data_IF_529861916950
#
_entry.id   IF_529861916950
#
_cell.length_a   1.000
_cell.length_b   1.000
_cell.length_c   1.000
_cell.angle_alpha   90.00
_cell.angle_beta   90.00
_cell.angle_gamma   90.00
#
_symmetry.space_group_name_H-M   'P 1'
#
loop_
_entity.id
_entity.type
_entity.pdbx_description
1 polymer ?
#
# COMPACT_ATOMS: atom_id res chain seq x y z
N UNK A 1 -7.98 87.27 25.51
CA UNK A 1 -8.43 86.22 25.49
C UNK A 1 -9.17 85.06 24.95
N UNK A 2 -8.77 83.91 24.62
CA UNK A 2 -9.03 82.87 23.93
C UNK A 2 -9.12 82.98 22.15
N UNK A 3 -7.75 82.14 21.84
CA UNK A 3 -7.22 81.65 20.72
C UNK A 3 -8.15 79.98 20.72
N UNK A 4 -8.35 79.67 19.52
CA UNK A 4 -9.55 78.78 19.33
C UNK A 4 -8.43 77.98 18.03
N UNK A 5 -7.44 76.97 18.10
CA UNK A 5 -6.50 76.37 17.09
C UNK A 5 -8.25 75.09 16.57
N UNK A 6 -8.34 75.24 15.07
CA UNK A 6 -8.95 74.33 14.73
C UNK A 6 -8.11 73.26 13.98
N UNK A 7 -7.97 71.72 14.37
CA UNK A 7 -6.79 70.84 14.06
C UNK A 7 -7.72 70.01 13.11
N UNK A 8 -6.96 70.47 11.72
CA UNK A 8 -7.79 69.06 10.40
C UNK A 8 -7.24 67.91 10.99
N UNK A 9 -7.86 67.37 11.17
CA UNK A 9 -7.81 65.79 11.13
C UNK A 9 -7.99 65.32 9.92
N UNK A 10 -6.69 64.73 8.89
CA UNK A 10 -6.91 64.11 7.80
C UNK A 10 -6.95 62.70 7.99
N UNK A 11 -8.44 62.33 8.10
CA UNK A 11 -8.39 60.60 7.65
C UNK A 11 -7.89 60.30 6.59
N UNK A 12 -6.67 59.33 7.18
CA UNK A 12 -6.45 58.59 6.17
C UNK A 12 -6.82 56.61 5.85
N UNK A 13 -7.85 57.10 4.66
CA UNK A 13 -8.68 56.04 4.41
C UNK A 13 -7.45 54.99 3.94
N UNK A 14 -7.47 53.77 4.93
CA UNK A 14 -6.43 52.35 4.60
C UNK A 14 -7.73 51.61 3.72
N UNK A 15 -7.06 51.85 2.30
CA UNK A 15 -7.49 50.51 1.81
C UNK A 15 -7.04 49.03 2.08
N UNK A 16 -7.92 48.42 2.69
CA UNK A 16 -7.60 46.88 3.43
C UNK A 16 -7.75 45.84 2.04
N UNK A 17 -6.44 45.54 1.06
CA UNK A 17 -7.09 44.74 0.35
C UNK A 17 -7.38 43.24 0.83
N UNK A 18 -8.38 43.15 0.67
CA UNK A 18 -8.75 41.59 0.99
C UNK A 18 -8.44 40.84 -0.18
N UNK A 19 -6.95 40.54 0.23
CA UNK A 19 -5.93 39.39 -0.27
C UNK A 19 -7.11 38.13 -0.06
N UNK A 20 -7.79 37.62 -0.95
CA UNK A 20 -7.71 36.37 -1.20
C UNK A 20 -6.78 35.46 -1.39
N UNK A 21 -6.84 34.66 0.08
CA UNK A 21 -5.63 33.45 -0.40
C UNK A 21 -6.50 32.11 -0.80
N UNK A 22 -6.51 32.64 -2.47
CA UNK A 22 -6.74 31.31 -3.05
C UNK A 22 -4.94 30.66 -2.82
N UNK A 23 -5.23 29.68 -2.37
CA UNK A 23 -3.94 28.63 -2.42
C UNK A 23 -3.68 28.72 -4.09
N UNK A 24 -2.76 28.74 -4.42
CA UNK A 24 -1.90 28.89 -5.65
C UNK A 24 -2.67 27.18 -5.65
N UNK A 25 -3.44 27.04 -6.65
CA UNK A 25 -3.48 26.02 -7.38
C UNK A 25 -2.21 25.42 -8.18
N UNK A 26 -2.01 24.04 -7.63
CA UNK A 26 -1.07 23.35 -8.18
C UNK A 26 -0.71 22.44 -9.26
N UNK A 27 -0.87 23.23 -10.18
CA UNK A 27 -0.56 22.30 -11.74
C UNK A 27 -0.05 21.15 -11.47
N UNK A 28 -0.47 20.45 -12.25
CA UNK A 28 0.44 19.10 -12.14
C UNK A 28 1.82 19.22 -13.26
N UNK A 29 2.55 17.92 -12.60
CA UNK A 29 3.56 17.93 -12.91
C UNK A 29 3.99 18.25 -14.27
N UNK A 30 4.55 18.75 -15.48
CA UNK A 30 4.53 19.32 -16.98
C UNK A 30 4.64 17.69 -17.50
N UNK A 31 3.62 17.73 -18.11
CA UNK A 31 3.65 16.34 -18.79
C UNK A 31 2.16 15.32 -18.53
N UNK A 32 2.21 15.49 -17.27
CA UNK A 32 1.05 14.44 -16.25
C UNK A 32 -0.53 15.61 -16.89
N UNK A 33 -1.14 14.24 -16.35
CA UNK A 33 -2.68 14.59 -17.30
C UNK A 33 -3.52 13.41 -16.07
N UNK A 34 -5.21 13.62 -15.69
CA UNK A 34 -5.77 13.00 -15.34
C UNK A 34 -6.39 11.52 -16.30
N UNK A 35 -5.99 9.99 -16.02
CA UNK A 35 -6.45 9.19 -16.55
C UNK A 35 -4.71 8.44 -17.37
N UNK A 36 -4.07 9.12 -17.27
CA UNK A 36 -2.53 8.23 -17.51
C UNK A 36 -2.09 7.93 -16.40
N UNK A 37 -0.67 7.46 -17.17
CA UNK A 37 0.74 6.86 -16.33
C UNK A 37 1.26 7.70 -17.17
N UNK A 38 2.29 8.38 -15.69
CA UNK A 38 3.74 8.62 -16.13
C UNK A 38 4.92 8.24 -15.39
N UNK A 39 6.16 8.06 -16.08
CA UNK A 39 6.90 7.44 -15.03
C UNK A 39 7.87 9.16 -14.72
N UNK A 40 8.13 8.72 -13.25
CA UNK A 40 8.84 9.96 -12.50
C UNK A 40 10.12 9.67 -11.98
N UNK A 41 11.14 10.46 -11.86
CA UNK A 41 12.28 9.74 -11.65
C UNK A 41 12.86 11.28 -10.54
N UNK A 42 13.51 10.12 -9.09
CA UNK A 42 13.54 11.17 -8.18
C UNK A 42 14.90 10.62 -7.62
N UNK A 43 15.77 11.72 -7.16
CA UNK A 43 17.29 10.74 -6.37
C UNK A 43 16.52 10.56 -4.91
N UNK A 44 17.05 9.34 -4.15
CA UNK A 44 16.63 8.71 -3.13
C UNK A 44 18.53 7.81 -2.90
N UNK A 45 18.74 8.20 -1.50
CA UNK A 45 20.50 7.66 -0.44
C UNK A 45 20.95 7.93 -2.02
N UNK A 46 21.09 8.92 -2.50
CA UNK A 46 22.09 9.31 -3.80
C UNK A 46 22.41 8.89 -4.72
N UNK A 47 21.20 8.01 -4.82
CA UNK A 47 20.66 7.29 -6.51
C UNK A 47 19.64 7.86 -7.06
N UNK A 48 20.05 7.75 -8.61
CA UNK A 48 18.64 7.72 -9.37
C UNK A 48 17.71 6.81 -9.33
N UNK A 49 16.62 6.81 -8.69
CA UNK A 49 14.85 6.04 -8.88
C UNK A 49 13.89 6.16 -9.58
N UNK A 50 13.12 5.56 -10.11
CA UNK A 50 11.52 6.04 -10.71
C UNK A 50 10.87 5.15 -10.19
N UNK A 51 9.39 5.99 -10.72
CA UNK A 51 8.34 5.14 -9.95
C UNK A 51 7.52 5.51 -11.13
N UNK A 52 6.21 4.90 -11.54
CA UNK A 52 5.36 5.07 -12.31
C UNK A 52 4.22 6.02 -11.48
N UNK A 53 3.38 6.97 -12.01
CA UNK A 53 2.48 7.27 -11.35
C UNK A 53 1.35 7.69 -12.14
N UNK A 54 -0.45 6.69 -11.34
CA UNK A 54 -1.51 7.24 -12.31
C UNK A 54 -2.13 8.38 -11.74
N UNK A 55 -2.73 8.88 -12.18
CA UNK A 55 -3.43 9.56 -11.81
C UNK A 55 -5.22 9.67 -12.25
N UNK A 56 -5.94 9.43 -11.58
CA UNK A 56 -7.36 9.08 -11.93
C UNK A 56 -7.99 9.79 -12.60
N UNK A 57 -9.00 9.59 -13.24
CA UNK A 57 -9.42 10.70 -14.52
C UNK A 57 -10.50 11.50 -13.98
N UNK A 58 -10.75 11.45 -12.32
CA UNK A 58 -11.44 12.52 -11.63
C UNK A 58 -10.76 13.23 -10.82
N UNK A 59 -9.05 13.23 -10.62
CA UNK A 59 -8.60 13.92 -9.89
C UNK A 59 -8.56 15.61 -10.05
N UNK A 60 -9.04 16.28 -9.36
CA UNK A 60 -8.81 17.34 -9.01
C UNK A 60 -7.90 18.04 -8.12
N UNK A 61 -7.33 19.34 -8.23
CA UNK A 61 -6.51 20.07 -7.23
C UNK A 61 -7.60 20.47 -6.35
N UNK A 62 -8.25 20.57 -6.31
CA UNK A 62 -9.18 21.06 -5.10
C UNK A 62 -9.96 20.28 -4.41
N UNK A 63 -9.45 18.81 -4.33
CA UNK A 63 -10.11 17.42 -3.67
C UNK A 63 -8.99 16.49 -3.50
N UNK A 64 -8.68 16.19 -1.90
CA UNK A 64 -7.47 15.50 -1.62
C UNK A 64 -8.11 14.21 -2.35
N UNK A 65 -7.23 13.53 -2.87
CA UNK A 65 -7.07 11.82 -3.36
C UNK A 65 -6.68 11.22 -3.19
N UNK A 66 -6.86 9.66 -2.43
CA UNK A 66 -6.44 8.81 -2.06
C UNK A 66 -5.39 8.55 -2.86
N UNK A 67 -4.09 7.63 -2.01
CA UNK A 67 -3.03 6.81 -2.79
C UNK A 67 -2.70 5.67 -2.36
N UNK A 68 -2.83 4.69 -3.89
CA UNK A 68 -1.90 3.68 -3.18
C UNK A 68 -0.80 3.43 -3.67
N UNK A 69 0.39 3.05 -3.04
CA UNK A 69 1.15 2.24 -3.50
C UNK A 69 1.42 0.65 -3.82
N UNK A 70 2.18 0.30 -5.18
CA UNK A 70 1.71 -1.35 -5.86
C UNK A 70 3.20 -1.54 -5.66
N UNK A 71 3.75 -2.64 -5.08
CA UNK A 71 4.89 -3.12 -5.37
C UNK A 71 4.86 -4.46 -5.89
N UNK A 72 5.57 -4.50 -7.60
CA UNK A 72 6.07 -5.72 -7.88
C UNK A 72 6.99 -6.57 -7.30
N UNK A 73 5.97 -8.04 -7.56
CA UNK A 73 7.26 -8.90 -7.84
C UNK A 73 8.34 -8.80 -7.96
N UNK A 74 9.27 -10.22 -6.94
CA UNK A 74 10.53 -10.43 -7.30
C UNK A 74 10.75 -10.51 -9.31
N UNK A 75 11.89 -9.84 -9.64
CA UNK A 75 12.29 -9.97 -10.96
C UNK A 75 11.61 -9.61 -11.84
N UNK A 76 10.13 -8.99 -11.35
CA UNK A 76 9.67 -7.91 -12.52
C UNK A 76 9.83 -6.58 -12.23
N UNK A 77 8.56 -5.87 -12.90
CA UNK A 77 9.26 -4.41 -13.15
C UNK A 77 7.92 -3.85 -12.52
N UNK A 78 7.67 -2.39 -12.40
CA UNK A 78 6.86 -1.03 -11.88
C UNK A 78 5.50 -1.46 -13.50
N UNK A 79 5.50 -1.76 -14.50
CA UNK A 79 4.79 -1.69 -15.19
C UNK A 79 4.17 -3.02 -15.59
N UNK A 80 5.11 -3.80 -15.26
CA UNK A 80 4.66 -5.79 -15.11
C UNK A 80 3.13 -6.22 -14.07
N UNK A 81 3.71 -4.79 -12.93
CA UNK A 81 2.68 -5.05 -11.45
C UNK A 81 1.22 -3.69 -11.97
N UNK A 82 1.36 -2.81 -12.78
CA UNK A 82 0.78 -2.33 -13.26
C UNK A 82 -0.44 -2.84 -13.92
N UNK A 83 0.45 -3.80 -14.97
CA UNK A 83 -0.39 -4.54 -15.89
C UNK A 83 -1.24 -5.66 -14.74
N UNK A 84 -0.75 -6.36 -13.78
CA UNK A 84 -0.99 -6.99 -13.35
C UNK A 84 -2.33 -7.03 -12.25
N UNK A 85 -2.31 -6.07 -11.66
CA UNK A 85 -3.22 -5.76 -10.23
C UNK A 85 -4.13 -4.90 -10.47
N UNK A 86 -4.66 -4.15 -11.80
CA UNK A 86 -5.24 -3.64 -12.50
C UNK A 86 -6.03 -2.57 -11.74
N UNK A 87 -5.27 -1.17 -10.99
CA UNK A 87 -5.66 -0.86 -9.76
C UNK A 87 -5.73 0.46 -10.67
N UNK A 88 -5.45 0.79 -11.72
CA UNK A 88 -5.49 1.64 -13.04
C UNK A 88 -6.90 1.28 -13.24
N UNK A 89 -7.34 0.68 -13.20
CA UNK A 89 -8.49 0.05 -14.30
C UNK A 89 -10.03 0.78 -13.44
N UNK A 90 -10.34 2.04 -14.11
CA UNK A 90 -11.38 3.15 -13.05
C UNK A 90 -12.51 1.73 -12.64
N UNK A 91 -13.01 0.60 -13.18
CA UNK A 91 -14.07 -0.35 -12.69
C UNK A 91 -13.39 -1.05 -11.38
N UNK A 92 -12.56 -0.87 -11.12
CA UNK A 92 -11.93 -1.04 -9.53
C UNK A 92 -11.38 -0.10 -8.90
N UNK A 93 -10.32 0.46 -8.98
CA UNK A 93 -10.33 1.93 -8.48
C UNK A 93 -10.75 3.35 -9.03
N UNK A 94 -11.72 3.83 -8.82
CA UNK A 94 -12.22 5.21 -9.38
C UNK A 94 -11.45 5.96 -9.07
N UNK A 95 -11.00 6.45 -8.15
CA UNK A 95 -10.89 7.84 -7.41
C UNK A 95 -9.28 7.74 -6.38
N UNK A 96 -8.18 6.68 -6.86
CA UNK A 96 -7.09 6.95 -6.58
C UNK A 96 -6.00 7.23 -6.99
N UNK A 97 -5.08 7.72 -6.76
CA UNK A 97 -3.49 8.02 -7.36
C UNK A 97 -3.07 6.90 -7.11
N UNK A 98 -2.27 5.56 -7.76
CA UNK A 98 -1.55 4.67 -7.93
C UNK A 98 -0.60 5.05 -8.26
N UNK A 99 0.47 4.16 -7.17
CA UNK A 99 2.16 4.38 -7.45
C UNK A 99 2.52 3.47 -7.68
N UNK A 100 3.44 2.93 -8.53
CA UNK A 100 4.24 1.86 -8.83
C UNK A 100 5.76 2.12 -8.68
N UNK A 101 6.20 1.82 -7.62
CA UNK A 101 7.93 2.38 -7.51
C UNK A 101 8.94 0.97 -7.96
N UNK A 102 9.53 1.39 -8.50
CA UNK A 102 10.86 0.50 -9.39
C UNK A 102 11.93 0.23 -7.95
N UNK A 103 12.08 -1.38 -7.81
CA UNK A 103 13.25 -1.72 -6.95
C UNK A 103 14.43 -1.59 -7.97
N UNK A 104 15.56 -1.76 -6.90
CA UNK A 104 16.93 -1.68 -7.81
C UNK A 104 16.99 -3.64 -7.86
N UNK A 105 17.25 -3.30 -9.04
CA UNK A 105 17.73 -5.05 -9.66
C UNK A 105 16.28 -5.98 -9.38
N UNK A 106 15.11 -5.69 -9.59
CA UNK A 106 13.50 -5.83 -9.68
C UNK A 106 13.56 -6.60 -8.08
N UNK A 107 13.70 -6.39 -6.94
CA UNK A 107 13.76 -6.94 -5.99
C UNK A 107 13.74 -5.89 -4.82
N UNK A 108 13.50 -6.30 -3.62
CA UNK A 108 13.07 -5.38 -2.27
C UNK A 108 13.76 -5.56 -1.19
N UNK A 109 13.98 -4.76 -0.43
CA UNK A 109 14.32 -4.96 0.83
C UNK A 109 13.62 -5.89 1.41
N UNK A 110 14.09 -6.34 2.53
CA UNK A 110 13.56 -7.86 2.80
C UNK A 110 13.82 -9.42 2.68
N UNK A 111 14.03 -9.08 1.46
CA UNK A 111 14.70 -9.86 0.41
C UNK A 111 15.62 -10.60 0.81
N UNK A 112 16.45 -11.74 1.01
CA UNK A 112 17.56 -12.24 1.76
C UNK A 112 18.49 -11.76 0.32
N UNK A 113 19.49 -11.12 1.61
CA UNK A 113 20.65 -10.52 0.52
C UNK A 113 20.21 -9.21 -0.36
N UNK A 114 19.85 -8.57 -0.31
CA UNK A 114 19.23 -7.22 -0.43
C UNK A 114 19.47 -6.31 0.44
N UNK A 115 20.31 -5.15 0.40
CA UNK A 115 20.63 -4.28 0.66
C UNK A 115 20.29 -2.30 0.39
N UNK A 116 19.21 -2.66 -0.15
CA UNK A 116 18.74 -1.24 -0.34
C UNK A 116 17.95 -1.07 0.34
N UNK A 117 17.74 0.74 0.79
CA UNK A 117 17.24 1.49 1.49
C UNK A 117 15.98 1.72 0.58
N UNK A 118 14.83 0.89 0.66
CA UNK A 118 13.79 0.77 0.43
C UNK A 118 12.56 1.25 0.65
N UNK A 119 12.76 1.10 2.02
CA UNK A 119 11.93 1.70 2.94
C UNK A 119 12.10 4.04 2.70
N UNK A 120 13.61 4.16 2.84
CA UNK A 120 13.83 5.30 2.23
C UNK A 120 13.06 6.10 1.06
N UNK A 121 13.26 5.12 0.01
CA UNK A 121 12.85 4.82 -1.22
C UNK A 121 11.48 6.05 -1.17
N UNK A 122 10.71 4.86 -0.39
CA UNK A 122 9.00 4.79 -0.17
C UNK A 122 9.16 6.40 0.40
N UNK A 123 9.70 6.81 1.37
CA UNK A 123 9.50 7.90 1.94
C UNK A 123 9.77 9.39 1.09
N UNK A 124 10.75 9.13 0.42
CA UNK A 124 10.71 9.99 -0.51
C UNK A 124 10.02 9.95 -1.38
N UNK A 125 9.50 9.13 -2.06
CA UNK A 125 7.92 8.94 -3.27
C UNK A 125 7.04 9.77 -2.46
N UNK A 126 6.63 9.19 -1.38
CA UNK A 126 5.74 10.15 -0.03
C UNK A 126 5.79 11.57 -0.82
N UNK A 127 6.88 11.99 0.15
CA UNK A 127 7.00 13.45 0.66
C UNK A 127 6.82 14.22 -1.40
N UNK A 128 7.75 13.26 -2.31
CA UNK A 128 7.48 13.75 -3.83
C UNK A 128 6.07 14.00 -3.93
N UNK A 129 5.35 13.44 -4.10
CA UNK A 129 3.65 13.24 -3.90
C UNK A 129 3.33 14.15 -3.82
N UNK A 130 3.15 14.64 -2.05
CA UNK A 130 2.53 15.17 -1.08
C UNK A 130 2.70 16.54 -1.64
N UNK A 131 4.50 16.53 -2.01
CA UNK A 131 4.77 17.92 -2.80
C UNK A 131 4.04 18.33 -4.00
N UNK A 132 3.46 17.46 -5.09
CA UNK A 132 2.95 17.46 -6.08
C UNK A 132 1.58 17.41 -6.94
N UNK A 133 0.68 16.46 -6.06
CA UNK A 133 -0.48 15.70 -5.81
C UNK A 133 -1.16 16.58 -4.51
N UNK A 134 -2.55 16.81 -4.63
CA UNK A 134 -3.33 17.06 -3.98
C UNK A 134 -3.68 16.01 -3.05
N UNK A 135 -3.06 14.99 -2.52
CA UNK A 135 -3.33 14.46 -1.71
C UNK A 135 -4.12 14.32 -0.36
N UNK A 136 -4.57 12.99 -0.28
CA UNK A 136 -4.96 12.61 1.25
C UNK A 136 -4.44 11.61 2.03
N UNK A 137 -3.84 12.80 2.61
CA UNK A 137 -3.02 11.82 3.95
C UNK A 137 -3.34 10.71 4.60
N UNK A 138 -4.25 11.13 5.07
CA UNK A 138 -5.19 10.03 6.06
C UNK A 138 -5.20 9.08 5.41
N UNK A 139 -5.12 8.88 4.11
CA UNK A 139 -5.93 7.53 3.45
C UNK A 139 -4.76 7.31 2.01
N UNK A 140 -3.98 7.06 2.58
CA UNK A 140 -2.30 6.66 1.76
C UNK A 140 -2.29 5.13 2.00
N UNK A 141 -2.48 4.06 1.06
CA UNK A 141 -2.26 2.54 1.66
C UNK A 141 -1.49 1.71 0.66
N UNK A 142 -0.73 0.98 1.35
CA UNK A 142 0.37 -0.29 0.72
C UNK A 142 0.00 -1.74 0.15
N UNK A 143 0.19 -1.84 -0.89
CA UNK A 143 0.27 -3.19 -1.21
C UNK A 143 1.08 -3.88 -1.98
N UNK A 144 1.21 -5.22 -2.79
CA UNK A 144 2.45 -5.55 -3.73
C UNK A 144 2.41 -7.36 -3.47
N UNK A 145 2.88 -7.78 -4.14
CA UNK A 145 2.94 -8.85 -4.83
C UNK A 145 4.50 -9.97 -4.45
N UNK A 146 4.40 -10.89 -3.83
CA UNK A 146 5.33 -12.19 -4.26
C UNK A 146 6.35 -10.80 -2.67
N UNK A 147 7.86 -10.58 -3.46
CA UNK A 147 8.77 -9.93 -2.91
C UNK A 147 8.39 -8.14 -2.46
N UNK A 148 7.54 -7.79 -3.04
CA UNK A 148 6.71 -6.69 -2.76
C UNK A 148 5.68 -6.82 -1.58
N UNK A 149 4.76 -7.96 -1.84
CA UNK A 149 4.09 -8.31 -0.74
C UNK A 149 4.95 -8.40 0.54
N UNK A 150 6.21 -9.03 0.35
CA UNK A 150 6.95 -9.09 2.30
C UNK A 150 7.41 -7.99 2.11
N UNK A 151 7.65 -6.80 1.35
CA UNK A 151 8.06 -5.26 1.61
C UNK A 151 7.23 -4.58 2.00
N UNK A 152 5.54 -4.86 1.45
CA UNK A 152 4.62 -4.26 2.46
C UNK A 152 4.35 -4.72 3.26
N UNK A 153 4.50 -5.81 4.11
CA UNK A 153 4.97 -6.56 5.42
C UNK A 153 6.04 -5.21 6.35
N UNK A 154 7.50 -5.24 5.32
CA UNK A 154 8.30 -4.39 5.19
C UNK A 154 8.12 -3.19 6.42
N UNK A 155 7.16 -2.34 5.50
CA UNK A 155 6.51 -0.84 5.68
C UNK A 155 5.47 -0.49 6.89
N UNK A 156 4.69 -2.00 6.72
CA UNK A 156 3.70 -2.22 7.82
C UNK A 156 4.70 -2.19 9.02
N UNK A 157 5.64 -2.46 9.65
CA UNK A 157 5.76 -2.68 10.57
C UNK A 157 7.23 -2.12 10.78
N UNK A 158 7.91 -0.62 10.00
CA UNK A 158 8.32 0.20 10.42
C UNK A 158 7.86 1.26 11.07
N UNK A 159 8.74 1.90 11.79
CA UNK A 159 8.31 3.00 13.32
C UNK A 159 7.83 3.93 11.88
N UNK A 160 8.26 4.51 10.93
CA UNK A 160 7.81 5.73 10.26
C UNK A 160 7.03 5.32 9.18
N UNK A 161 6.61 4.61 8.59
CA UNK A 161 5.95 4.41 7.88
C UNK A 161 4.59 3.53 8.04
N UNK A 162 4.80 3.03 9.29
CA UNK A 162 3.16 2.36 9.86
C UNK A 162 2.54 3.91 10.41
N UNK A 163 3.23 4.96 10.11
CA UNK A 163 2.31 6.32 10.83
C UNK A 163 1.67 7.36 9.73
N UNK A 164 2.64 6.80 8.23
CA UNK A 164 2.19 7.07 6.84
C UNK A 164 1.06 6.54 5.97
N UNK A 165 1.25 5.24 6.08
CA UNK A 165 0.48 4.64 5.48
C UNK A 165 -0.99 4.10 6.66
N UNK A 166 -2.17 4.02 6.37
CA UNK A 166 -3.66 4.08 6.88
C UNK A 166 -3.93 2.19 7.05
N UNK A 167 -3.66 1.77 6.00
CA UNK A 167 -4.07 0.08 5.61
C UNK A 167 -3.05 -0.80 4.47
N UNK A 168 -2.72 -1.82 4.43
CA UNK A 168 -1.49 -3.04 4.10
C UNK A 168 -2.77 -3.95 3.67
N UNK A 169 -2.23 -4.36 2.60
CA UNK A 169 -2.37 -5.55 1.66
C UNK A 169 -1.57 -6.69 0.83
N UNK A 170 -1.23 -7.02 1.22
CA UNK A 170 -0.15 -8.26 0.83
C UNK A 170 -0.89 -9.30 0.25
N UNK A 171 0.07 -9.36 -1.21
CA UNK A 171 -0.59 -10.50 -2.22
C UNK A 171 0.60 -11.40 -1.99
N UNK A 172 0.39 -12.95 -2.06
CA UNK A 172 1.43 -14.48 -1.71
C UNK A 172 2.16 -13.53 -1.46
N UNK A 173 2.43 -12.92 0.11
CA UNK A 173 3.84 -11.96 0.06
C UNK A 173 5.12 -12.66 0.50
N UNK A 174 6.04 -12.38 0.10
CA UNK A 174 7.45 -13.34 0.80
C UNK A 174 7.96 -12.90 2.22
N UNK A 175 7.36 -12.86 2.89
CA UNK A 175 7.68 -12.69 4.49
C UNK A 175 9.16 -13.08 5.22
N UNK A 176 9.77 -13.25 4.52
CA UNK A 176 11.47 -13.57 4.86
C UNK A 176 11.43 -13.22 6.38
N UNK A 177 11.95 -14.29 7.24
CA UNK A 177 12.62 -14.35 8.76
C UNK A 177 13.73 -14.55 8.96
N UNK A 178 14.81 -13.93 9.33
CA UNK A 178 16.50 -14.35 9.41
C UNK A 178 16.60 -15.11 10.51
N UNK A 179 16.12 -16.78 10.43
CA UNK A 179 16.17 -17.18 11.54
C UNK A 179 16.66 -18.54 10.34
N UNK A 180 17.39 -19.83 11.74
CA UNK A 180 17.67 -21.06 11.00
C UNK A 180 17.83 -22.10 12.17
N UNK A 181 17.42 -23.16 12.81
CA UNK A 181 16.00 -23.78 11.43
C UNK A 181 15.02 -23.21 11.63
N UNK A 182 13.86 -23.64 10.23
CA UNK A 182 12.71 -22.83 10.27
C UNK A 182 11.69 -24.01 10.67
N UNK A 183 11.23 -22.70 11.68
CA UNK A 183 9.37 -23.76 12.18
C UNK A 183 8.85 -22.91 11.88
N UNK A 184 7.77 -22.75 10.66
CA UNK A 184 6.94 -21.95 9.86
C UNK A 184 5.81 -21.46 10.77
N UNK A 185 5.51 -22.76 11.76
CA UNK A 185 4.73 -22.09 12.29
C UNK A 185 4.64 -21.93 14.02
N UNK A 186 5.80 -21.38 14.26
CA UNK A 186 6.07 -21.20 15.37
C UNK A 186 6.98 -19.45 15.58
N UNK A 187 7.70 -19.15 14.33
CA UNK A 187 8.54 -18.31 13.90
C UNK A 187 8.52 -17.22 14.13
N UNK A 188 9.36 -16.42 15.19
CA UNK A 188 8.81 -15.16 15.89
C UNK A 188 9.19 -14.25 14.80
N UNK A 189 7.80 -13.26 14.54
CA UNK A 189 7.95 -11.98 13.57
C UNK A 189 7.99 -11.02 13.87
N UNK A 190 9.34 -10.13 13.79
CA UNK A 190 9.59 -8.59 14.30
C UNK A 190 8.46 -7.91 13.66
N UNK A 191 8.24 -7.39 14.49
CA UNK A 191 7.63 -6.00 13.88
C UNK A 191 7.36 -4.45 15.08
N UNK A 192 7.89 -3.35 14.40
CA UNK A 192 8.57 -2.61 14.93
C UNK A 192 7.30 -0.88 14.93
N UNK A 193 6.29 -1.63 14.32
CA UNK A 193 5.25 -0.27 14.12
C UNK A 193 4.81 0.70 15.19
N UNK A 194 5.04 1.66 14.95
CA UNK A 194 4.61 2.69 15.71
C UNK A 194 3.52 2.98 16.65
N UNK A 195 2.14 2.30 15.77
CA UNK A 195 0.67 2.76 16.11
C UNK A 195 0.29 1.16 16.31
N UNK A 196 -0.32 0.91 16.99
CA UNK A 196 -1.64 -0.06 17.28
C UNK A 196 -2.49 -0.25 16.51
N UNK A 197 -3.48 -1.16 15.99
CA UNK A 197 -4.38 -1.26 15.36
C UNK A 197 -4.40 -1.05 13.52
N UNK A 198 -3.13 -1.84 13.34
CA UNK A 198 -3.40 -1.72 11.30
C UNK A 198 -4.18 -2.55 10.72
N UNK A 199 -5.21 -1.57 10.07
CA UNK A 199 -5.67 -2.42 8.91
C UNK A 199 -4.67 -3.25 8.11
N UNK A 200 -5.01 -5.14 7.90
CA UNK A 200 -3.76 -5.75 7.33
C UNK A 200 -5.09 -6.91 6.94
N UNK A 201 -4.65 -6.89 5.15
CA UNK A 201 -5.60 -7.74 4.61
C UNK A 201 -4.86 -8.84 3.49
N UNK A 202 -4.17 -10.00 4.06
CA UNK A 202 -4.14 -10.77 3.24
C UNK A 202 -4.63 -11.69 2.24
N UNK A 203 -3.46 -12.24 0.93
CA UNK A 203 -4.23 -12.93 -0.11
C UNK A 203 -3.16 -14.23 -0.58
N UNK A 204 -3.85 -15.33 -0.63
CA UNK A 204 -2.80 -16.55 -0.49
C UNK A 204 -3.07 -17.48 -1.19
N UNK A 205 -3.05 -18.61 -2.32
CA UNK A 205 -2.86 -19.73 -2.77
C UNK A 205 -2.40 -21.06 -2.35
N UNK A 206 -2.99 -21.87 -2.26
CA UNK A 206 -3.05 -22.94 -1.49
C UNK A 206 -1.76 -23.77 -2.16
N UNK A 207 -1.97 -23.44 -3.37
CA UNK A 207 -1.02 -24.27 -4.55
C UNK A 207 0.07 -23.37 -5.02
N UNK A 208 0.61 -22.32 -3.95
CA UNK A 208 1.34 -21.39 -4.09
C UNK A 208 2.93 -22.60 -4.20
N UNK A 209 3.60 -22.49 -5.00
CA UNK A 209 4.94 -23.70 -4.76
C UNK A 209 6.01 -22.64 -4.65
N UNK A 210 6.20 -21.28 -4.85
CA UNK A 210 6.95 -20.35 -4.21
C UNK A 210 7.42 -20.05 -3.21
N UNK A 211 5.99 -19.42 -2.80
CA UNK A 211 6.01 -19.07 -1.68
C UNK A 211 5.23 -19.88 -0.63
N UNK A 212 4.63 -20.75 -0.58
CA UNK A 212 4.43 -22.11 0.37
C UNK A 212 3.17 -21.53 1.41
N UNK A 213 1.96 -21.71 1.32
CA UNK A 213 0.77 -21.73 2.33
C UNK A 213 1.19 -21.98 3.84
N UNK A 214 1.41 -23.14 3.80
CA UNK A 214 2.69 -23.93 4.92
C UNK A 214 3.85 -23.31 5.59
N UNK A 215 4.49 -22.32 4.46
CA UNK A 215 5.55 -21.71 4.66
C UNK A 215 6.89 -22.75 4.78
N UNK A 216 8.06 -22.41 5.21
CA UNK A 216 9.39 -23.37 5.26
C UNK A 216 10.64 -22.37 5.11
N UNK A 217 11.45 -23.10 5.16
CA UNK A 217 13.17 -22.68 4.66
C UNK A 217 13.14 -22.47 3.32
N UNK A 218 13.16 -21.62 3.23
CA UNK A 218 13.76 -20.90 1.80
C UNK A 218 14.89 -19.73 1.98
N UNK A 219 16.05 -19.79 1.00
CA UNK A 219 16.77 -19.00 1.03
C UNK A 219 17.80 -18.80 1.54
N UNK A 220 17.98 -19.76 2.74
CA UNK A 220 18.68 -19.82 4.03
C UNK A 220 17.50 -19.27 5.00
N UNK A 221 16.99 -18.74 4.94
CA UNK A 221 15.82 -18.07 6.16
C UNK A 221 14.53 -18.74 5.91
N UNK A 222 13.33 -17.89 7.11
CA UNK A 222 12.06 -19.21 7.22
C UNK A 222 11.19 -18.33 6.74
N UNK A 223 10.44 -18.80 5.97
CA UNK A 223 8.81 -17.96 6.15
C UNK A 223 8.17 -18.48 6.98
N UNK A 224 7.53 -18.12 7.61
CA UNK A 224 6.46 -18.44 8.37
C UNK A 224 5.41 -19.14 7.29
N UNK A 225 4.44 -19.87 8.21
CA UNK A 225 3.03 -20.76 7.49
C UNK A 225 2.07 -19.34 7.49
N UNK A 226 1.24 -18.80 6.47
CA UNK A 226 0.11 -17.82 6.45
C UNK A 226 -0.80 -17.89 7.63
N UNK A 227 -0.99 -18.77 7.80
CA UNK A 227 -2.21 -19.06 9.33
C UNK A 227 -1.35 -18.70 10.31
N UNK A 228 -0.02 -18.83 10.77
CA UNK A 228 1.09 -18.39 11.97
C UNK A 228 1.53 -16.82 11.55
N UNK A 229 1.40 -16.24 10.45
CA UNK A 229 1.76 -15.10 9.78
C UNK A 229 0.64 -13.92 10.22
N UNK A 230 -0.87 -14.45 10.01
CA UNK A 230 -2.07 -13.47 10.39
C UNK A 230 -2.47 -13.42 11.55
N UNK A 231 -2.43 -14.82 12.32
CA UNK A 231 -2.35 -14.89 13.61
C UNK A 231 -1.32 -14.13 14.78
N UNK A 232 -0.42 -13.66 13.91
CA UNK A 232 0.60 -13.25 14.94
C UNK A 232 0.05 -11.42 14.69
N UNK A 233 -0.66 -10.95 13.20
CA UNK A 233 -1.17 -9.75 12.99
C UNK A 233 -2.02 -9.63 13.78
N UNK A 234 -3.49 -10.49 14.11
CA UNK A 234 -4.21 -10.59 15.06
C UNK A 234 -3.84 -10.13 16.40
N UNK A 235 -2.82 -11.26 17.33
CA UNK A 235 -2.55 -10.69 18.26
C UNK A 235 -1.67 -9.83 19.17
N UNK A 236 -0.81 -8.83 17.97
CA UNK A 236 0.05 -7.83 17.88
C UNK A 236 -1.27 -6.29 18.29
N UNK A 237 -2.51 -6.67 18.31
CA UNK A 237 -3.43 -5.63 17.67
C UNK A 237 -4.60 -6.26 18.78
N UNK A 238 -4.28 -7.28 19.50
CA UNK A 238 -5.04 -7.55 20.78
C UNK A 238 -6.37 -7.81 20.32
N UNK A 239 -6.72 -8.42 18.68
CA UNK A 239 -8.12 -9.01 18.30
C UNK A 239 -7.91 -10.46 19.02
N UNK A 240 -7.55 -10.95 19.45
CA UNK A 240 -7.73 -12.52 19.93
C UNK A 240 -6.99 -13.72 19.11
N UNK A 241 -7.39 -14.90 19.24
CA UNK A 241 -6.91 -16.06 18.76
C UNK A 241 -7.76 -16.69 18.39
N UNK A 242 -9.29 -16.25 17.81
CA UNK A 242 -10.47 -16.58 17.11
C UNK A 242 -10.33 -15.64 16.06
N UNK A 243 -10.68 -16.36 14.96
CA UNK A 243 -11.50 -15.28 13.78
C UNK A 243 -12.84 -16.26 13.35
N UNK A 244 -13.41 -15.21 12.26
CA UNK A 244 -14.51 -15.36 11.62
C UNK A 244 -14.12 -16.25 10.53
N UNK A 245 -14.81 -17.36 10.13
CA UNK A 245 -13.93 -17.96 8.94
C UNK A 245 -15.89 -17.86 8.20
N UNK A 246 -15.63 -17.27 6.53
CA UNK A 246 -16.55 -17.37 5.57
C UNK A 246 -16.54 -18.47 4.40
N UNK A 247 -17.14 -19.11 4.10
CA UNK A 247 -17.03 -19.73 2.75
C UNK A 247 -17.73 -18.86 1.54
N UNK A 248 -16.69 -18.39 0.70
CA UNK A 248 -16.63 -17.38 0.00
C UNK A 248 -16.87 -18.41 -1.55
N UNK A 249 -16.26 -19.59 -1.62
CA UNK A 249 -16.66 -20.18 -2.85
C UNK A 249 -16.29 -22.03 -2.00
N UNK A 250 -16.42 -22.80 -2.96
CA UNK A 250 -16.12 -24.56 -2.26
C UNK A 250 -14.44 -24.41 -1.78
N UNK A 251 -13.75 -23.87 -2.63
CA UNK A 251 -12.34 -23.93 -2.30
C UNK A 251 -11.85 -22.38 -1.75
N UNK A 252 -12.45 -21.20 -1.76
CA UNK A 252 -12.42 -20.42 -0.75
C UNK A 252 -12.83 -19.86 0.24
N UNK A 253 -12.07 -19.34 1.21
CA UNK A 253 -12.40 -18.87 2.91
C UNK A 253 -11.35 -17.62 3.16
N UNK A 254 -12.25 -16.99 3.63
CA UNK A 254 -12.44 -15.74 3.99
C UNK A 254 -12.30 -15.77 6.13
N UNK A 255 -11.01 -15.49 6.28
CA UNK A 255 -10.79 -15.33 7.82
C UNK A 255 -10.73 -13.38 8.33
N UNK A 256 -11.62 -13.66 9.65
CA UNK A 256 -12.19 -12.19 9.72
C UNK A 256 -11.05 -12.04 11.22
N UNK A 257 -10.66 -11.12 11.85
CA UNK A 257 -10.34 -10.92 13.15
C UNK A 257 -10.82 -9.92 13.80
N UNK A 258 -10.30 -9.59 14.94
CA UNK A 258 -11.49 -8.96 15.53
C UNK A 258 -12.88 -8.53 15.71
N UNK A 259 -13.46 -8.01 16.35
CA UNK A 259 -14.80 -7.59 17.24
C UNK A 259 -15.58 -6.06 17.11
N UNK A 260 -16.53 -6.21 17.17
CA UNK A 260 -17.42 -4.52 17.91
C UNK A 260 -16.65 -3.21 16.33
N UNK A 261 -15.70 -2.36 17.17
CA UNK A 261 -15.18 -1.39 16.15
C UNK A 261 -13.97 -2.24 15.64
N UNK A 262 -13.48 -3.09 16.07
CA UNK A 262 -12.06 -3.84 15.20
C UNK A 262 -12.41 -4.80 14.45
N UNK A 263 -14.06 -5.20 14.17
CA UNK A 263 -14.23 -6.40 13.11
C UNK A 263 -13.47 -6.22 11.65
N UNK A 264 -12.74 -7.23 11.85
CA UNK A 264 -11.92 -7.48 10.32
C UNK A 264 -10.65 -5.92 9.86
N UNK A 265 -10.36 -6.02 11.11
CA UNK A 265 -9.24 -5.30 11.38
C UNK A 265 -8.19 -5.87 10.52
N UNK A 266 -7.84 -7.08 10.69
CA UNK A 266 -6.72 -7.73 10.28
C UNK A 266 -7.78 -9.33 9.45
N UNK A 267 -7.81 -9.16 8.17
CA UNK A 267 -8.52 -10.34 7.18
C UNK A 267 -7.36 -10.98 6.38
N UNK A 268 -7.75 -12.47 6.19
CA UNK A 268 -7.02 -13.75 5.37
C UNK A 268 -7.97 -14.07 4.21
N UNK A 269 -7.71 -13.74 3.04
CA UNK A 269 -8.42 -14.75 1.76
C UNK A 269 -7.00 -15.90 1.39
N UNK A 270 -7.84 -17.02 1.51
CA UNK A 270 -7.64 -18.21 1.37
C UNK A 270 -8.04 -18.91 -0.25
N UNK A 271 -7.41 -19.16 -0.85
CA UNK A 271 -8.10 -20.02 -2.41
C UNK A 271 -6.76 -21.52 -2.21
N UNK A 272 -7.10 -22.83 -2.12
CA UNK A 272 -6.94 -23.57 -2.56
C UNK A 272 -6.45 -23.81 -3.55
N UNK A 273 -6.66 -23.72 -4.48
CA UNK A 273 -6.75 -23.78 -6.04
C UNK A 273 -5.50 -22.96 -6.88
N UNK A 274 -5.35 -21.95 -6.38
CA UNK A 274 -4.52 -21.17 -7.13
C UNK A 274 -3.48 -21.24 -7.04
N UNK A 275 -2.06 -20.46 -7.24
CA UNK A 275 -1.19 -20.99 -7.17
C UNK A 275 -0.28 -19.20 -6.89
N UNK A 276 1.15 -19.48 -7.12
CA UNK A 276 1.54 -17.74 -6.93
C UNK A 276 1.52 -16.79 -7.28
N UNK A 277 -0.03 -16.13 -7.46
CA UNK A 277 -0.79 -15.93 -8.45
C UNK A 277 -1.66 -14.48 -7.68
N UNK A 278 -1.90 -13.56 -8.12
CA UNK A 278 -2.78 -12.35 -8.16
C UNK A 278 -3.92 -12.88 -8.42
N UNK A 279 -4.95 -13.47 -7.20
CA UNK A 279 -6.02 -13.53 -7.40
C UNK A 279 -6.88 -12.57 -8.48
N UNK A 280 -7.71 -13.44 -9.62
CA UNK A 280 -8.36 -12.58 -9.97
C UNK A 280 -9.43 -13.49 -11.24
N UNK A 281 -10.46 -13.18 -11.52
CA UNK A 281 -11.61 -14.66 -11.86
C UNK A 281 -11.53 -14.72 -13.76
N UNK A 282 -10.71 -13.03 -14.51
CA UNK A 282 -9.95 -13.48 -15.51
C UNK A 282 -8.45 -13.43 -15.64
N UNK A 283 -8.21 -14.43 -16.72
CA UNK A 283 -6.58 -14.51 -17.02
C UNK A 283 -6.04 -13.32 -17.10
N UNK A 284 -4.72 -13.69 -16.18
CA UNK A 284 -3.55 -12.40 -15.78
C UNK A 284 -1.90 -13.35 -15.99
N UNK A 285 -1.55 -12.34 -15.61
CA UNK A 285 0.26 -12.66 -16.23
C UNK A 285 0.79 -14.26 -15.19
N UNK A 286 -0.09 -14.17 -14.13
CA UNK A 286 0.24 -15.02 -13.14
C UNK A 286 -0.29 -16.37 -13.33
N UNK A 287 -2.11 -16.48 -13.48
CA UNK A 287 -2.61 -17.65 -13.57
C UNK A 287 -2.48 -18.42 -14.76
N UNK A 288 -2.10 -17.79 -16.19
CA UNK A 288 -1.98 -18.42 -17.31
C UNK A 288 -0.92 -19.40 -17.26
N UNK A 289 0.09 -19.56 -16.18
CA UNK A 289 0.77 -20.50 -16.19
C UNK A 289 0.45 -21.76 -15.74
N UNK A 290 1.28 -22.99 -16.33
CA UNK A 290 0.77 -24.40 -16.07
C UNK A 290 0.90 -24.97 -15.28
N UNK A 291 -0.64 -25.20 -14.32
CA UNK A 291 -1.29 -25.93 -13.50
C UNK A 291 -1.15 -24.00 -12.53
N UNK A 292 -1.74 -23.17 -12.66
CA UNK A 292 -2.30 -22.43 -12.09
C UNK A 292 -4.04 -22.12 -12.85
N UNK A 293 -5.00 -21.61 -12.08
CA UNK A 293 -5.84 -21.05 -12.26
C UNK A 293 -6.49 -19.70 -12.04
N UNK A 294 -8.02 -19.11 -12.76
CA UNK A 294 -8.36 -18.63 -12.80
C UNK A 294 -8.92 -18.78 -10.60
N UNK A 295 -8.87 -17.64 -9.92
CA UNK A 295 -9.38 -17.67 -8.78
C UNK A 295 -10.96 -17.43 -9.00
N UNK A 296 -11.81 -17.94 -7.73
CA UNK A 296 -13.47 -17.51 -7.43
C UNK A 296 -13.54 -16.13 -7.30
N UNK A 297 -12.38 -15.65 -6.95
CA UNK A 297 -12.60 -13.75 -6.71
C UNK A 297 -11.77 -12.98 -7.16
N UNK A 298 -11.63 -11.80 -6.86
CA UNK A 298 -10.62 -10.37 -7.85
C UNK A 298 -10.42 -10.11 -6.81
N UNK A 299 -8.90 -10.18 -5.84
CA UNK A 299 -8.69 -9.60 -5.04
C UNK A 299 -8.56 -8.01 -5.00
N UNK A 300 -8.34 -7.31 -6.02
CA UNK A 300 -8.13 -5.69 -6.37
C UNK A 300 -9.55 -5.38 -6.10
N UNK A 301 -10.60 -4.87 -6.26
CA UNK A 301 -11.86 -4.63 -5.73
C UNK A 301 -12.28 -4.98 -4.22
N UNK A 302 -11.72 -6.05 -3.68
CA UNK A 302 -11.94 -6.02 -2.43
C UNK A 302 -10.83 -5.20 -1.32
N UNK A 303 -8.89 -5.29 -1.87
CA UNK A 303 -8.04 -4.21 -1.85
C UNK A 303 -8.76 -2.63 -1.80
N UNK A 304 -9.54 -2.66 -3.01
CA UNK A 304 -9.52 -1.56 -2.65
C UNK A 304 -10.76 -0.56 -1.85
N UNK A 305 -11.77 -1.88 -1.53
CA UNK A 305 -12.84 -1.39 -0.26
C UNK A 305 -12.57 -1.68 0.66
N UNK A 306 -11.58 -2.47 1.09
CA UNK A 306 -10.89 -2.38 2.41
C UNK A 306 -10.03 -1.18 2.45
N UNK A 307 -9.35 -1.13 1.99
CA UNK A 307 -8.57 0.66 2.05
C UNK A 307 -9.43 1.56 1.96
N UNK A 308 -10.17 1.90 1.55
CA UNK A 308 -11.89 2.93 1.06
C UNK A 308 -12.29 2.71 2.87
N UNK A 309 -12.32 1.91 3.49
CA UNK A 309 -13.19 1.61 5.15
C UNK A 309 -11.49 1.79 6.01
N UNK A 310 -10.26 2.68 5.67
CA UNK A 310 -9.59 2.70 6.63
C UNK A 310 -8.63 4.34 6.58
N UNK A 311 -8.87 4.90 7.53
CA UNK A 311 -7.70 6.72 7.47
C UNK A 311 -6.94 6.24 9.05
N UNK A 312 -5.85 6.77 8.78
CA UNK A 312 -5.28 6.90 10.11
C UNK A 312 -5.78 8.43 10.61
#
# INVERSE_FOLDING_TARGET
>A
MKLFNVILLSALSACIEAGLLHGRRRDLPAGQSPGHVSNVSITSSGEERSFLVFIPPGYSEDQPTPAIFSYHGGVRDAEDQLHLDQLTSPDFNPGSLVIYPQGIQDTWQGVPGVKTDDVKFTADILDYVESHYTVDKSRIYATGKSDGGGFTNVLACDAAMSLRFAAFAPVSGAFYIDTSPCNPDTVSIPCNAQRDNIPFIEFHGGNDTTIHYDGGARKKECLPSIPHFIQQWALRDDLGDSNEETHIAPNTVRYRFGSGSTEGLVEHYYESDIGHDWPSTVPNDDNQRSGHHVASYNATPIIVDFFSRHSL
#
